data_IF_186165521785
#
_entry.id   IF_186165521785
#
_cell.length_a   1.000
_cell.length_b   1.000
_cell.length_c   1.000
_cell.angle_alpha   90.00
_cell.angle_beta   90.00
_cell.angle_gamma   90.00
#
_symmetry.space_group_name_H-M   'P 1'
#
loop_
_entity.id
_entity.type
_entity.pdbx_description
1 polymer ?
#
# COMPACT_ATOMS: atom_id res chain seq x y z
N UNK A 1 0.33 13.03 11.21
CA UNK A 1 1.33 12.50 10.05
C UNK A 1 0.93 12.45 8.83
N UNK A 2 1.84 12.95 8.28
CA UNK A 2 1.91 13.53 6.20
C UNK A 2 0.84 12.20 5.97
N UNK A 3 0.54 12.51 4.41
CA UNK A 3 -0.04 11.61 3.61
C UNK A 3 1.31 10.65 2.83
N UNK A 4 2.42 10.82 3.07
CA UNK A 4 3.32 9.87 2.21
C UNK A 4 3.78 8.61 3.01
N UNK A 5 3.34 7.67 2.23
CA UNK A 5 3.81 5.83 2.59
C UNK A 5 5.26 6.17 2.30
N UNK A 6 6.06 5.36 3.52
CA UNK A 6 7.40 5.04 3.40
C UNK A 6 7.44 3.81 2.61
N UNK A 7 8.94 3.41 2.20
CA UNK A 7 8.76 1.73 1.35
C UNK A 7 10.48 1.79 1.72
N UNK A 8 10.99 0.42 1.72
CA UNK A 8 12.09 0.19 1.46
C UNK A 8 12.48 -0.52 0.15
N UNK A 9 13.90 -0.55 0.55
CA UNK A 9 14.38 -1.43 -0.99
C UNK A 9 13.82 -2.57 -1.07
N UNK A 10 13.65 -3.28 -2.63
CA UNK A 10 13.39 -4.50 -2.97
C UNK A 10 14.27 -5.57 -2.75
N UNK A 11 13.78 -6.49 -1.97
CA UNK A 11 14.84 -7.67 -1.43
C UNK A 11 14.37 -8.61 -2.57
N UNK A 12 15.49 -9.07 -3.90
CA UNK A 12 15.07 -9.90 -5.03
C UNK A 12 15.68 -11.55 -4.40
N UNK A 13 14.81 -12.14 -4.81
CA UNK A 13 15.10 -14.00 -4.29
C UNK A 13 15.38 -13.91 -2.89
N UNK A 14 14.64 -13.67 -2.29
CA UNK A 14 15.17 -13.46 -0.48
C UNK A 14 14.06 -13.76 0.21
N UNK A 15 13.24 -14.59 0.67
CA UNK A 15 12.24 -15.23 1.60
C UNK A 15 12.26 -14.90 2.90
N UNK A 16 13.49 -14.73 3.75
CA UNK A 16 13.73 -13.61 4.45
C UNK A 16 14.81 -12.32 4.78
N UNK A 17 13.87 -11.30 3.61
CA UNK A 17 14.79 -10.20 3.82
C UNK A 17 15.05 -9.27 5.41
N UNK A 18 16.26 -8.91 5.27
CA UNK A 18 16.65 -8.09 6.32
C UNK A 18 16.75 -6.85 5.75
N UNK A 19 16.33 -6.05 6.27
CA UNK A 19 16.08 -4.85 5.78
C UNK A 19 16.93 -3.46 5.65
N UNK A 20 16.95 -3.34 7.91
CA UNK A 20 17.29 -2.31 8.06
C UNK A 20 18.08 -1.20 8.16
N UNK A 21 16.31 -0.47 7.31
CA UNK A 21 15.91 0.60 7.22
C UNK A 21 15.33 1.62 8.03
N UNK A 22 15.35 2.69 8.26
CA UNK A 22 15.03 3.64 9.25
C UNK A 22 14.32 5.23 8.50
N UNK A 23 12.63 5.05 9.14
CA UNK A 23 11.60 5.55 8.54
C UNK A 23 11.21 6.90 9.58
N UNK A 24 11.10 7.95 9.16
CA UNK A 24 10.37 9.16 10.38
C UNK A 24 9.45 9.76 9.91
N UNK A 25 8.58 9.97 10.74
CA UNK A 25 6.79 10.36 10.48
C UNK A 25 6.60 11.36 11.16
N UNK A 26 6.69 12.76 10.93
CA UNK A 26 6.36 13.91 11.82
C UNK A 26 4.52 13.69 12.60
N UNK A 27 5.03 13.45 13.05
CA UNK A 27 3.65 13.37 14.56
C UNK A 27 4.18 13.86 15.81
N UNK A 28 2.96 14.62 16.42
CA UNK A 28 2.64 15.38 18.37
C UNK A 28 2.98 13.65 18.81
N UNK A 29 3.40 14.16 20.40
CA UNK A 29 3.14 13.01 21.10
C UNK A 29 1.75 13.02 21.48
N UNK A 30 1.25 13.66 21.52
CA UNK A 30 -0.68 13.67 22.00
C UNK A 30 -1.00 13.28 21.14
N UNK A 31 -0.89 13.31 19.49
CA UNK A 31 -1.91 12.37 18.64
C UNK A 31 -1.06 11.04 18.12
N UNK A 32 0.25 10.76 18.88
CA UNK A 32 0.36 9.48 18.86
C UNK A 32 -0.58 8.22 19.26
N UNK A 33 -0.82 8.60 20.23
CA UNK A 33 -1.53 7.74 20.82
C UNK A 33 -3.11 7.12 20.07
N UNK A 34 -3.43 8.07 19.06
CA UNK A 34 -4.41 7.70 18.41
C UNK A 34 -3.82 7.24 17.11
N UNK A 35 -2.99 6.61 17.13
CA UNK A 35 -2.42 5.85 15.77
C UNK A 35 -2.04 4.39 15.45
N UNK A 36 -1.78 4.55 14.81
CA UNK A 36 -1.54 3.16 14.49
C UNK A 36 -0.58 2.51 13.16
N UNK A 37 0.89 2.19 13.36
CA UNK A 37 1.60 1.75 12.81
C UNK A 37 1.28 0.84 11.89
N UNK A 38 1.52 1.05 10.36
CA UNK A 38 1.00 -0.50 9.35
C UNK A 38 2.11 -0.79 8.94
N UNK A 39 2.82 -2.05 8.86
CA UNK A 39 3.57 -2.23 7.81
C UNK A 39 3.40 -3.59 7.02
N UNK A 40 3.63 -3.03 5.70
CA UNK A 40 2.54 -4.02 5.01
C UNK A 40 4.01 -4.85 4.36
N UNK A 41 3.63 -6.37 4.19
CA UNK A 41 5.04 -6.85 3.04
C UNK A 41 4.17 -7.29 2.06
N UNK A 42 5.10 -6.83 0.97
CA UNK A 42 4.53 -7.43 -0.17
C UNK A 42 5.45 -8.36 -1.36
N UNK A 43 5.16 -8.91 -2.05
CA UNK A 43 5.67 -9.61 -3.22
C UNK A 43 5.88 -8.37 -4.55
N UNK A 44 6.67 -8.57 -4.81
CA UNK A 44 7.14 -7.23 -5.98
C UNK A 44 7.26 -8.20 -7.21
N UNK A 45 6.22 -7.25 -8.12
CA UNK A 45 6.18 -7.97 -9.50
C UNK A 45 6.35 -7.09 -10.43
N UNK A 46 7.30 -6.89 -11.60
CA UNK A 46 8.05 -6.00 -12.47
C UNK A 46 6.71 -5.91 -13.24
N UNK A 47 6.03 -6.81 -13.71
CA UNK A 47 4.91 -6.86 -14.92
C UNK A 47 3.59 -6.78 -14.41
N UNK A 48 3.41 -7.09 -13.51
CA UNK A 48 1.78 -7.05 -12.58
C UNK A 48 1.71 -6.21 -11.78
N UNK A 49 1.01 -6.49 -10.83
CA UNK A 49 0.38 -5.65 -9.83
C UNK A 49 1.36 -6.50 -8.25
N UNK A 50 1.58 -5.73 -7.46
CA UNK A 50 2.31 -6.20 -6.50
C UNK A 50 1.50 -7.15 -5.42
N UNK A 51 1.34 -7.79 -4.58
CA UNK A 51 0.82 -8.74 -4.21
C UNK A 51 1.15 -8.57 -2.58
N UNK A 52 -0.05 -8.30 -2.17
CA UNK A 52 0.55 -8.10 -0.41
C UNK A 52 0.24 -9.52 -0.04
N UNK A 53 1.37 -10.01 0.78
CA UNK A 53 1.93 -10.88 1.37
C UNK A 53 1.20 -11.17 2.48
N UNK A 54 0.97 -9.89 3.30
CA UNK A 54 0.06 -9.61 4.96
C UNK A 54 0.49 -8.27 5.06
N UNK A 55 0.41 -8.09 6.82
CA UNK A 55 0.77 -6.97 7.57
C UNK A 55 0.98 -7.04 9.04
N UNK A 56 1.44 -6.17 9.55
CA UNK A 56 1.70 -6.32 11.04
C UNK A 56 1.35 -4.71 11.36
N UNK A 57 0.36 -4.47 11.98
CA UNK A 57 -0.15 -3.40 12.99
C UNK A 57 0.20 -3.57 14.41
N UNK A 58 0.58 -2.39 14.83
CA UNK A 58 1.41 -1.95 16.06
C UNK A 58 0.25 -0.90 16.80
N UNK A 59 -0.48 -0.80 17.41
CA UNK A 59 -1.01 0.40 17.69
C UNK A 59 -0.04 1.33 19.02
N UNK A 60 0.17 2.62 18.36
CA UNK A 60 1.05 3.07 19.06
C UNK A 60 0.71 3.18 20.89
N UNK A 61 -0.82 3.16 21.11
CA UNK A 61 -1.52 3.47 22.34
C UNK A 61 -0.25 2.34 23.37
N UNK A 62 -0.27 0.95 22.81
CA UNK A 62 0.14 -0.23 23.81
C UNK A 62 1.49 0.01 23.95
N UNK A 63 2.52 1.25 23.41
CA UNK A 63 3.88 1.00 23.32
C UNK A 63 4.27 2.16 24.09
N UNK A 64 5.43 2.03 25.04
CA UNK A 64 6.38 2.74 25.86
C UNK A 64 7.25 3.38 24.94
N UNK A 65 7.04 4.80 23.86
CA UNK A 65 8.20 5.06 22.93
C UNK A 65 8.97 5.84 23.52
N UNK A 66 9.02 6.20 24.93
CA UNK A 66 10.42 6.71 25.59
C UNK A 66 11.49 6.45 25.62
N UNK A 67 11.61 5.09 25.59
CA UNK A 67 12.75 4.44 24.50
C UNK A 67 12.51 3.91 23.67
N UNK A 68 14.17 3.13 23.09
CA UNK A 68 14.04 2.42 22.18
C UNK A 68 12.97 0.92 22.31
N UNK A 69 12.36 0.26 22.08
CA UNK A 69 11.53 -0.32 21.60
C UNK A 69 11.36 -1.54 20.32
N UNK A 70 11.93 -2.65 20.63
CA UNK A 70 11.63 -3.81 19.71
C UNK A 70 10.65 -4.52 19.89
N UNK A 71 9.57 -4.75 18.75
CA UNK A 71 8.28 -5.28 18.56
C UNK A 71 8.74 -6.49 17.83
N UNK A 72 8.18 -7.70 18.14
CA UNK A 72 7.77 -9.10 17.01
C UNK A 72 6.67 -8.88 16.58
N UNK A 73 5.93 -9.39 15.48
CA UNK A 73 4.46 -9.87 15.16
C UNK A 73 4.38 -10.93 13.82
N UNK A 74 3.20 -11.38 14.35
CA UNK A 74 3.28 -12.35 12.86
C UNK A 74 2.86 -11.47 11.72
N UNK A 75 3.39 -11.74 10.91
CA UNK A 75 2.31 -11.27 9.33
C UNK A 75 1.55 -12.30 9.03
N UNK A 76 0.22 -11.30 9.17
CA UNK A 76 -1.19 -11.55 9.33
C UNK A 76 -1.98 -11.28 7.81
N UNK A 77 -2.31 -12.54 7.09
CA UNK A 77 -3.14 -12.40 5.62
C UNK A 77 -4.16 -11.74 5.51
N UNK A 78 -4.10 -10.42 5.17
CA UNK A 78 -5.61 -9.70 5.17
C UNK A 78 -5.62 -10.38 3.66
N UNK A 79 -6.87 -11.20 3.47
CA UNK A 79 -7.79 -11.58 2.03
C UNK A 79 -8.39 -10.30 1.47
N UNK A 80 -7.50 -9.62 0.51
CA UNK A 80 -8.74 -8.34 -0.23
C UNK A 80 -9.88 -9.21 -0.58
N UNK A 81 -10.98 -8.76 -0.23
CA UNK A 81 -12.39 -9.21 -0.78
C UNK A 81 -11.60 -9.24 -2.32
N UNK A 82 -11.61 -10.57 -2.87
CA UNK A 82 -11.32 -10.64 -4.01
C UNK A 82 -12.21 -9.80 -5.68
N UNK A 83 -13.15 -9.13 -4.79
CA UNK A 83 -13.82 -7.98 -6.23
C UNK A 83 -13.85 -6.76 -5.75
N UNK A 84 -13.27 -6.00 -4.34
CA UNK A 84 -14.08 -4.24 -4.05
C UNK A 84 -13.61 -3.50 -4.76
N UNK A 85 -12.36 -3.56 -5.68
CA UNK A 85 -11.77 -2.58 -6.31
C UNK A 85 -12.25 -2.49 -7.47
N UNK A 86 -12.86 -1.45 -8.08
CA UNK A 86 -13.75 -1.22 -9.38
C UNK A 86 -12.23 -1.04 -10.42
N UNK A 87 -12.92 -1.61 -11.78
CA UNK A 87 -11.23 -1.05 -12.13
C UNK A 87 -11.60 -1.12 -13.91
N UNK A 88 -11.29 0.12 -14.14
CA UNK A 88 -11.64 0.26 -16.20
C UNK A 88 -10.01 0.21 -17.08
N UNK A 89 -9.84 0.06 -17.85
CA UNK A 89 -9.06 -0.83 -19.08
C UNK A 89 -9.68 0.60 -19.93
N UNK A 90 -8.75 1.64 -20.02
CA UNK A 90 -8.67 2.80 -21.08
C UNK A 90 -8.01 2.84 -22.43
N UNK A 91 -8.09 2.82 -23.66
CA UNK A 91 -7.38 3.38 -24.40
C UNK A 91 -7.34 4.99 -24.80
N UNK A 92 -6.33 6.07 -24.52
CA UNK A 92 -6.43 7.29 -25.13
C UNK A 92 -5.52 7.30 -26.22
N UNK A 93 -6.20 8.11 -27.15
CA UNK A 93 -5.53 8.93 -27.97
C UNK A 93 -5.46 10.26 -28.72
N UNK A 94 -4.90 11.02 -28.74
CA UNK A 94 -5.01 12.73 -29.04
C UNK A 94 -3.94 12.72 -30.18
N UNK A 95 -4.83 13.60 -31.19
CA UNK A 95 -4.57 14.19 -32.79
C UNK A 95 -4.90 15.64 -32.27
N UNK A 96 -3.36 15.83 -32.53
CA UNK A 96 -3.18 17.63 -32.02
C UNK A 96 -3.83 18.90 -32.97
N UNK A 97 -3.89 18.34 -34.46
CA UNK A 97 -4.34 18.83 -35.59
C UNK A 97 -5.66 19.34 -36.11
N UNK A 98 -6.28 18.10 -35.03
CA UNK A 98 -7.63 18.09 -35.13
C UNK A 98 -8.08 18.76 -33.24
N UNK A 99 -7.55 18.97 -32.23
CA UNK A 99 -7.87 19.02 -31.35
C UNK A 99 -8.76 18.26 -30.55
N UNK A 100 -8.67 16.82 -31.00
CA UNK A 100 -9.27 15.94 -30.63
C UNK A 100 -8.64 14.77 -29.70
N UNK A 101 -9.38 14.34 -28.72
CA UNK A 101 -8.90 13.45 -27.83
C UNK A 101 -10.04 12.20 -27.60
N UNK A 102 -9.76 10.71 -28.35
CA UNK A 102 -10.49 10.11 -28.50
C UNK A 102 -10.15 9.03 -27.02
N UNK A 103 -11.44 8.97 -26.08
CA UNK A 103 -11.17 8.00 -24.78
C UNK A 103 -11.85 6.57 -25.38
N UNK A 104 -11.17 5.70 -25.57
CA UNK A 104 -11.76 4.33 -25.71
C UNK A 104 -11.90 3.17 -24.48
N UNK A 105 -12.83 2.69 -24.02
CA UNK A 105 -13.21 1.69 -22.69
C UNK A 105 -13.47 0.58 -23.44
N UNK A 106 -12.22 -0.48 -23.01
CA UNK A 106 -11.80 -1.35 -23.47
C UNK A 106 -12.59 -2.74 -22.49
N UNK A 107 -12.26 -2.44 -21.07
CA UNK A 107 -13.03 -3.45 -20.10
C UNK A 107 -13.10 -2.80 -18.95
N UNK A 108 -14.33 -2.93 -18.13
CA UNK A 108 -14.28 -3.07 -16.79
C UNK A 108 -14.45 -4.74 -16.03
N UNK A 109 -14.05 -4.44 -14.86
CA UNK A 109 -13.63 -5.58 -13.71
C UNK A 109 -14.48 -4.95 -12.71
N UNK A 110 -14.95 -6.27 -11.81
CA UNK A 110 -15.29 -5.54 -10.37
C UNK A 110 -16.09 -4.53 -10.02
N UNK A 111 -17.18 -4.21 -10.95
CA UNK A 111 -18.24 -2.62 -11.01
C UNK A 111 -19.09 -3.45 -9.88
N UNK A 112 -19.57 -1.93 -9.29
CA UNK A 112 -20.89 -2.22 -8.44
C UNK A 112 -21.70 -2.78 -9.00
N UNK A 113 -22.74 -3.97 -8.74
CA UNK A 113 -23.96 -4.47 -9.10
C UNK A 113 -24.76 -2.75 -9.26
N UNK A 114 -26.07 -2.61 -10.55
CA UNK A 114 -26.97 -1.50 -10.84
C UNK A 114 -27.91 -1.71 -9.40
N UNK A 115 -28.45 -0.66 -8.83
CA UNK A 115 -29.48 -0.81 -8.06
C UNK A 115 -30.85 -1.09 -8.68
#
# INVERSE_FOLDING_TARGET
VDSRKRQTAIHRNDPNPFFDQHFKFPVSHEDLKDKTLILQVFDYDRFSRNDVVGEVRVNMLDLDVTSSVEVWGDITKHKKPPEELQEVLLSLSYLPSAERLTVVLLKARNLFRPK
#
